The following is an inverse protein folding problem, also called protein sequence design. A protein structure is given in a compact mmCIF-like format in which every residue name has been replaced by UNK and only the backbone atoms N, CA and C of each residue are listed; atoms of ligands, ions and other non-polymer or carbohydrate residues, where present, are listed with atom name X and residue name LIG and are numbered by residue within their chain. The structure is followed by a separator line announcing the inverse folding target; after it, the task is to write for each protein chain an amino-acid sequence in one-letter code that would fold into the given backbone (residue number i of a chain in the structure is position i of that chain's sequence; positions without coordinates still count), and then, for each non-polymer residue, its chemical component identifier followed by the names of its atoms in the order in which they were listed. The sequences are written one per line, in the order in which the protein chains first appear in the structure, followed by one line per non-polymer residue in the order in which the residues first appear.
data_IF_688324455521
#
_entry.id   IF_688324455521
#
_cell.length_a   1.000
_cell.length_b   1.000
_cell.length_c   1.000
_cell.angle_alpha   90.00
_cell.angle_beta   90.00
_cell.angle_gamma   90.00
#
_symmetry.space_group_name_H-M   'P 1'
#
loop_
_entity.id
_entity.type
_entity.pdbx_description
1 polymer ?
#
# COMPACT_ATOMS: atom_id res chain seq x y z
N UNK A 1 18.43 -28.76 7.20
CA UNK A 1 17.43 -27.17 6.87
C UNK A 1 16.36 -27.32 6.21
N UNK A 2 15.06 -27.24 7.41
CA UNK A 2 13.67 -26.91 6.39
C UNK A 2 13.99 -26.00 5.39
N UNK A 3 13.35 -25.93 4.39
CA UNK A 3 13.19 -24.99 3.39
C UNK A 3 12.45 -23.73 4.00
N UNK A 4 13.57 -22.72 4.22
CA UNK A 4 12.71 -21.32 4.62
C UNK A 4 11.40 -20.42 4.31
N UNK A 5 11.16 -21.11 3.42
CA UNK A 5 9.97 -20.88 2.51
C UNK A 5 8.66 -22.12 2.98
N UNK A 6 9.03 -22.98 3.09
CA UNK A 6 8.28 -24.35 3.87
C UNK A 6 7.79 -23.73 5.32
N UNK A 7 8.78 -23.29 6.21
CA UNK A 7 8.84 -22.99 7.15
C UNK A 7 7.93 -21.94 7.73
N UNK A 8 7.80 -20.63 6.77
CA UNK A 8 7.60 -19.74 6.42
C UNK A 8 5.77 -19.96 6.16
N UNK A 9 5.75 -20.92 5.39
CA UNK A 9 4.10 -21.57 4.83
C UNK A 9 3.74 -21.95 6.44
N UNK A 10 4.61 -23.17 6.98
CA UNK A 10 4.18 -23.56 8.37
C UNK A 10 4.10 -22.86 9.17
N UNK A 11 4.37 -21.82 9.81
CA UNK A 11 3.95 -20.36 10.43
C UNK A 11 2.81 -20.17 10.28
N UNK A 12 2.68 -19.59 9.00
CA UNK A 12 1.48 -18.92 8.56
C UNK A 12 0.30 -19.80 8.63
N UNK A 13 0.40 -20.80 8.15
CA UNK A 13 -0.73 -21.78 8.72
C UNK A 13 -1.04 -21.95 10.38
N UNK A 14 -0.10 -21.82 11.09
CA UNK A 14 -0.27 -22.14 12.34
C UNK A 14 -1.05 -21.22 12.66
N UNK A 15 -0.84 -19.85 12.31
CA UNK A 15 -1.57 -18.49 12.45
C UNK A 15 -3.25 -18.76 12.68
N UNK A 16 -3.57 -19.65 11.53
CA UNK A 16 -5.13 -20.12 11.74
C UNK A 16 -5.58 -20.63 12.46
N UNK A 17 -4.80 -21.29 13.44
CA UNK A 17 -5.45 -22.12 14.31
C UNK A 17 -6.35 -21.16 15.26
N UNK A 18 -7.89 -21.68 15.40
CA UNK A 18 -8.47 -20.68 16.47
C UNK A 18 -8.10 -20.14 18.01
N UNK A 19 -7.32 -19.65 18.70
CA UNK A 19 -6.81 -18.73 20.03
C UNK A 19 -7.51 -18.15 20.54
N UNK A 20 -8.02 -18.47 21.92
CA UNK A 20 -8.66 -17.60 22.40
C UNK A 20 -8.05 -16.22 22.27
N UNK A 21 -9.01 -14.89 21.96
CA UNK A 21 -8.62 -13.38 21.51
C UNK A 21 -8.05 -12.75 22.59
N UNK A 22 -7.43 -12.26 23.08
CA UNK A 22 -7.17 -11.19 24.35
C UNK A 22 -7.17 -10.07 23.39
N UNK A 23 -7.49 -9.11 24.39
CA UNK A 23 -7.83 -7.60 24.16
C UNK A 23 -6.57 -7.12 23.31
N UNK A 24 -7.33 -6.35 22.43
CA UNK A 24 -5.77 -5.19 21.75
C UNK A 24 -4.90 -4.49 22.35
N UNK A 25 -3.99 -4.88 22.02
CA UNK A 25 -2.98 -3.66 23.10
C UNK A 25 -2.48 -2.62 22.29
N UNK A 26 -2.54 -1.32 22.87
CA UNK A 26 -2.13 -0.02 22.28
C UNK A 26 -1.52 0.33 21.09
N UNK A 27 -0.45 -0.33 21.09
CA UNK A 27 0.37 -0.71 20.17
C UNK A 27 -0.23 -1.04 18.63
N UNK A 28 -0.91 -2.24 18.26
CA UNK A 28 -2.13 -2.79 17.89
C UNK A 28 -3.07 -1.81 17.12
N UNK A 29 -3.80 -1.34 18.37
CA UNK A 29 -4.87 -0.49 18.32
C UNK A 29 -4.14 1.11 17.18
N UNK A 30 -3.31 1.24 17.66
CA UNK A 30 -2.55 2.25 17.47
C UNK A 30 -1.61 2.43 15.68
N UNK A 31 -1.58 0.93 15.39
CA UNK A 31 -1.04 0.61 14.14
C UNK A 31 -2.41 0.23 13.59
N UNK A 32 -3.75 -0.14 13.65
CA UNK A 32 -4.75 0.05 13.20
C UNK A 32 -5.13 1.41 12.61
N UNK A 33 -5.22 2.11 13.74
CA UNK A 33 -5.51 3.67 13.64
C UNK A 33 -4.71 4.50 12.33
N UNK A 34 -3.14 4.43 12.20
CA UNK A 34 -2.04 5.04 11.78
C UNK A 34 -2.54 4.28 10.01
N UNK A 35 -2.79 3.09 10.00
CA UNK A 35 -2.88 2.30 8.66
C UNK A 35 -3.98 3.09 8.07
N UNK A 36 -5.05 2.49 8.61
CA UNK A 36 -6.47 3.06 8.48
C UNK A 36 -6.40 4.57 7.52
N UNK A 37 -5.89 5.86 8.50
CA UNK A 37 -5.66 6.86 7.88
C UNK A 37 -4.99 6.95 6.80
N UNK A 38 -3.64 6.34 6.77
CA UNK A 38 -2.95 6.08 5.58
C UNK A 38 -3.65 5.31 4.30
N UNK A 39 -4.57 4.71 4.46
CA UNK A 39 -4.90 4.26 3.29
C UNK A 39 -6.06 5.60 3.03
N UNK A 40 -6.62 6.19 4.21
CA UNK A 40 -7.79 7.07 3.45
C UNK A 40 -7.25 8.23 2.93
N UNK A 41 -6.39 8.38 3.03
CA UNK A 41 -5.30 9.27 2.30
C UNK A 41 -4.66 8.96 1.16
N UNK A 42 -4.02 7.80 0.65
CA UNK A 42 -4.01 7.61 -0.23
C UNK A 42 -5.18 7.15 -1.53
N UNK A 43 -6.65 6.93 -0.90
CA UNK A 43 -7.75 7.01 -1.66
C UNK A 43 -7.89 8.11 -1.84
N UNK A 44 -7.65 8.78 -1.32
CA UNK A 44 -8.01 10.71 -1.48
C UNK A 44 -7.03 11.53 -3.12
N UNK A 45 -5.75 10.64 -2.73
CA UNK A 45 -5.21 11.51 -4.07
C UNK A 45 -5.28 10.32 -5.27
N UNK A 46 -5.45 9.06 -4.83
CA UNK A 46 -5.67 8.64 -5.91
C UNK A 46 -6.82 8.70 -6.79
N UNK A 47 -7.87 9.20 -6.62
CA UNK A 47 -9.08 9.78 -6.80
C UNK A 47 -8.63 10.96 -7.61
N UNK A 48 -7.58 11.85 -6.98
CA UNK A 48 -7.27 13.04 -7.79
C UNK A 48 -6.29 12.84 -8.60
N UNK A 49 -5.74 11.95 -9.25
CA UNK A 49 -5.16 11.57 -9.87
C UNK A 49 -5.69 11.09 -11.02
N UNK A 50 -6.76 9.99 -10.88
CA UNK A 50 -7.69 9.82 -12.00
C UNK A 50 -8.22 10.72 -12.71
N UNK A 51 -8.71 12.10 -11.68
CA UNK A 51 -9.31 13.10 -12.03
C UNK A 51 -8.72 14.17 -12.95
N UNK A 52 -7.11 13.98 -12.72
CA UNK A 52 -6.05 14.71 -13.53
C UNK A 52 -5.73 14.20 -14.67
N UNK A 53 -5.14 12.59 -14.14
CA UNK A 53 -4.65 12.13 -15.46
C UNK A 53 -5.23 11.38 -16.54
N UNK A 54 -4.87 11.62 -18.01
CA UNK A 54 -5.47 11.21 -19.39
C UNK A 54 -4.77 9.88 -19.93
N UNK A 55 -3.28 9.74 -18.96
CA UNK A 55 -2.95 8.13 -19.44
C UNK A 55 -3.40 7.19 -19.43
N UNK A 56 -3.99 6.28 -20.39
CA UNK A 56 -4.62 5.04 -19.80
C UNK A 56 -3.76 3.77 -18.94
N UNK A 57 -2.49 3.71 -18.91
CA UNK A 57 -1.73 2.94 -18.66
C UNK A 57 -1.98 3.28 -16.41
N UNK A 58 -1.71 4.38 -16.61
CA UNK A 58 -1.46 5.32 -15.77
C UNK A 58 -2.82 4.88 -14.64
N UNK A 59 -4.08 5.51 -15.39
CA UNK A 59 -4.95 5.21 -15.07
C UNK A 59 -5.80 3.97 -14.46
N UNK A 60 -5.14 2.90 -15.56
CA UNK A 60 -5.35 1.46 -14.81
C UNK A 60 -4.78 1.16 -13.88
N UNK A 61 -3.13 1.41 -13.82
CA UNK A 61 -2.50 1.18 -12.40
C UNK A 61 -3.73 1.83 -11.33
N UNK A 62 -3.87 3.34 -11.24
CA UNK A 62 -4.72 3.60 -10.15
C UNK A 62 -5.53 3.16 -9.82
N UNK A 63 -6.48 2.91 -11.13
CA UNK A 63 -8.14 2.15 -10.57
C UNK A 63 -7.56 0.83 -9.84
N UNK A 64 -6.49 0.30 -10.46
CA UNK A 64 -6.35 -1.24 -9.64
C UNK A 64 -6.14 -0.80 -8.05
N UNK A 65 -4.89 0.44 -7.79
CA UNK A 65 -4.89 0.52 -6.19
C UNK A 65 -5.92 1.24 -5.64
N UNK A 66 -6.87 1.80 -6.29
CA UNK A 66 -8.07 2.39 -5.41
C UNK A 66 -8.85 1.18 -5.09
N UNK A 67 -9.28 0.11 -6.23
CA UNK A 67 -10.43 -1.22 -5.83
C UNK A 67 -9.42 -1.53 -4.48
N UNK A 68 -8.04 -2.00 -4.63
CA UNK A 68 -7.06 -2.93 -3.47
C UNK A 68 -7.19 -1.68 -2.38
N UNK A 69 -7.37 -0.48 -2.76
CA UNK A 69 -7.30 0.17 -1.06
C UNK A 69 -8.68 0.45 -0.48
N UNK A 70 -10.07 -0.27 -1.54
CA UNK A 70 -11.55 0.33 -0.74
C UNK A 70 -11.14 -1.39 -0.02
N UNK A 71 -10.78 -1.95 -0.47
CA UNK A 71 -10.98 -3.84 -0.11
C UNK A 71 -9.97 -3.46 1.68
N UNK A 72 -8.94 -3.39 1.18
CA UNK A 72 -8.46 -3.03 2.54
C UNK A 72 -8.90 -1.71 3.94
N UNK A 73 -9.19 -0.74 3.10
CA UNK A 73 -10.32 -0.32 3.95
C UNK A 73 -11.39 -0.85 4.85
N UNK A 74 -11.94 -1.53 3.76
CA UNK A 74 -13.28 -2.11 4.37
C UNK A 74 -13.21 -3.31 4.97
N UNK A 75 -12.11 -3.88 4.95
CA UNK A 75 -11.78 -5.11 6.25
C UNK A 75 -11.21 -4.80 7.38
N UNK A 76 -10.30 -3.45 7.31
CA UNK A 76 -10.03 -2.73 8.69
C UNK A 76 -10.95 -2.26 9.73
N UNK A 77 -11.74 -1.61 8.65
CA UNK A 77 -12.56 -0.75 9.25
C UNK A 77 -13.50 -1.77 10.18
N UNK A 78 -14.12 -2.70 9.27
CA UNK A 78 -14.37 -3.87 10.14
C UNK A 78 -14.09 -4.72 11.17
N UNK A 79 -13.05 -4.77 11.16
CA UNK A 79 -11.87 -5.64 11.92
C UNK A 79 -12.08 -4.13 13.59
N UNK A 80 -11.69 -3.17 13.24
CA UNK A 80 -11.62 -1.83 14.06
C UNK A 80 -13.13 -1.71 14.35
N UNK A 81 -13.84 -1.65 14.42
CA UNK A 81 -15.44 -1.89 14.71
C UNK A 81 -15.99 -3.03 15.48
N UNK A 82 -15.12 -4.31 14.76
CA UNK A 82 -15.96 -5.59 15.71
C UNK A 82 -15.10 -5.20 17.36
N UNK A 83 -13.65 -4.71 17.17
CA UNK A 83 -13.00 -4.35 18.98
C UNK A 83 -13.25 -3.62 19.02
N UNK A 84 -14.16 -2.38 18.62
CA UNK A 84 -14.62 -1.49 19.24
C UNK A 84 -13.66 -0.28 19.36
N UNK A 85 -12.36 -0.23 18.36
CA UNK A 85 -11.98 0.76 18.29
C UNK A 85 -12.35 2.00 17.16
N UNK A 86 -12.82 3.24 18.02
CA UNK A 86 -13.00 4.10 17.30
C UNK A 86 -11.93 4.22 15.61
N UNK A 87 -13.08 5.30 14.51
CA UNK A 87 -12.68 4.98 13.18
C UNK A 87 -11.98 6.66 13.53
N UNK A 88 -10.32 7.02 12.46
CA UNK A 88 -10.21 8.17 11.92
C UNK A 88 -11.16 8.75 11.43
N UNK A 89 -10.82 10.46 10.96
CA UNK A 89 -11.49 11.16 10.32
C UNK A 89 -10.84 10.39 9.44
N UNK A 90 -11.92 10.52 7.74
CA UNK A 90 -11.59 10.34 6.47
C UNK A 90 -11.86 11.40 5.41
N UNK A 91 -11.24 11.42 4.42
CA UNK A 91 -11.01 12.67 4.07
C UNK A 91 -12.39 12.50 2.96
N UNK A 92 -13.07 12.98 2.35
CA UNK A 92 -14.59 12.94 1.31
C UNK A 92 -13.84 13.17 0.33
N UNK A 93 -14.61 12.26 -0.07
CA UNK A 93 -14.26 11.45 -1.68
C UNK A 93 -14.35 12.71 -2.90
N UNK A 94 -13.55 12.40 -3.52
CA UNK A 94 -13.12 13.59 -4.96
C UNK A 94 -14.51 13.42 -5.78
N UNK A 95 -14.93 14.47 -6.22
CA UNK A 95 -15.92 14.56 -7.21
C UNK A 95 -15.10 14.33 -8.48
N UNK A 96 -16.06 13.94 -9.72
CA UNK A 96 -15.25 13.20 -11.19
C UNK A 96 -15.02 14.64 -11.43
N UNK A 97 -13.74 15.10 -12.10
CA UNK A 97 -13.62 16.18 -13.07
C UNK A 97 -13.16 16.05 -14.06
N UNK A 98 -13.43 16.97 -15.21
CA UNK A 98 -12.27 16.61 -16.73
C UNK A 98 -11.00 17.39 -16.68
N UNK A 99 -10.50 16.42 -16.80
CA UNK A 99 -8.76 16.19 -16.84
C UNK A 99 -8.03 17.14 -17.63
N UNK A 100 -8.55 17.54 -18.41
CA UNK A 100 -8.61 18.73 -19.54
C UNK A 100 -8.53 20.04 -19.65
N UNK A 101 -9.82 20.02 -17.96
CA UNK A 101 -10.00 21.63 -17.71
C UNK A 101 -9.01 22.21 -16.62
N UNK A 102 -8.16 21.10 -16.40
CA UNK A 102 -7.04 21.79 -14.93
C UNK A 102 -5.98 22.34 -15.60
N UNK A 103 -5.95 23.77 -15.23
CA UNK A 103 -4.54 24.12 -15.28
C UNK A 103 -3.29 23.84 -15.16
N UNK A 104 -2.14 24.02 -16.16
CA UNK A 104 -1.17 23.22 -16.41
C UNK A 104 -0.96 23.72 -15.05
N UNK A 105 -0.07 24.82 -14.68
CA UNK A 105 0.39 25.36 -13.37
C UNK A 105 0.07 24.63 -12.27
N UNK A 106 -1.12 23.81 -11.84
CA UNK A 106 -2.03 23.12 -11.06
C UNK A 106 -2.00 21.71 -10.97
N UNK A 107 -1.55 21.24 -12.29
CA UNK A 107 -1.63 19.93 -12.96
C UNK A 107 0.06 19.52 -12.55
N UNK A 108 -0.36 18.10 -11.66
CA UNK A 108 0.66 17.34 -11.39
C UNK A 108 1.04 16.81 -12.99
N UNK A 109 2.25 16.49 -13.20
CA UNK A 109 2.20 15.17 -14.10
C UNK A 109 2.24 13.68 -13.96
N UNK A 110 2.25 13.37 -15.52
CA UNK A 110 1.89 11.66 -14.99
C UNK A 110 3.11 11.20 -13.96
N UNK A 111 4.47 11.57 -14.50
CA UNK A 111 5.55 11.15 -14.12
C UNK A 111 5.36 11.64 -12.14
N UNK A 112 5.32 12.51 -12.00
CA UNK A 112 4.88 13.18 -10.63
C UNK A 112 3.80 12.24 -9.92
N UNK A 113 2.78 12.01 -10.55
CA UNK A 113 1.52 10.88 -10.14
C UNK A 113 2.27 9.71 -9.39
N UNK A 114 2.60 9.62 -10.42
CA UNK A 114 2.90 7.51 -10.60
C UNK A 114 4.43 7.63 -9.41
N UNK A 115 5.69 8.34 -9.50
CA UNK A 115 6.55 8.75 -8.24
C UNK A 115 5.50 9.09 -6.68
N UNK A 116 4.92 10.00 -6.66
CA UNK A 116 3.46 9.84 -5.70
C UNK A 116 2.99 8.39 -4.86
N UNK A 117 2.43 8.23 -5.62
CA UNK A 117 1.65 6.79 -6.05
C UNK A 117 2.84 5.76 -5.63
N UNK A 118 3.91 5.56 -5.76
CA UNK A 118 5.07 4.79 -5.62
C UNK A 118 5.54 4.88 -4.23
N UNK A 119 5.70 5.59 -3.62
CA UNK A 119 6.05 6.75 -2.32
C UNK A 119 5.05 6.19 -1.23
N UNK A 120 3.55 6.40 -1.65
CA UNK A 120 2.41 5.71 -0.82
C UNK A 120 2.75 4.19 -0.59
N UNK A 121 2.43 3.81 -1.74
CA UNK A 121 2.96 1.79 -1.39
C UNK A 121 4.41 1.88 -0.68
N UNK A 122 5.06 2.14 -0.78
CA UNK A 122 6.43 1.90 -0.39
C UNK A 122 5.97 2.25 1.22
N UNK A 123 5.96 3.18 1.55
CA UNK A 123 5.14 3.90 2.84
C UNK A 123 4.36 2.67 3.71
N UNK A 124 3.26 2.25 2.87
CA UNK A 124 1.83 1.62 3.30
C UNK A 124 2.70 -0.02 3.72
N UNK A 125 3.22 -0.46 2.73
CA UNK A 125 4.37 -2.03 3.02
C UNK A 125 4.85 -1.55 3.96
N UNK A 126 5.79 -1.01 4.57
CA UNK A 126 6.63 -0.58 5.45
C UNK A 126 5.96 -0.84 6.62
N UNK A 127 4.71 0.25 6.65
CA UNK A 127 3.43 0.28 7.89
C UNK A 127 3.18 -1.10 8.22
N UNK A 128 2.44 -1.80 7.25
CA UNK A 128 2.09 -3.03 6.78
C UNK A 128 3.04 -3.90 8.16
N UNK A 129 4.08 -4.16 7.46
CA UNK A 129 5.08 -4.89 7.59
C UNK A 129 5.72 -4.67 9.33
N UNK A 130 5.56 -3.46 9.91
CA UNK A 130 5.62 -3.08 11.39
C UNK A 130 4.85 -4.03 12.06
N UNK A 131 3.35 -3.39 11.80
CA UNK A 131 2.71 -3.38 12.53
C UNK A 131 2.57 -4.89 12.53
N UNK A 132 2.65 -5.70 11.67
CA UNK A 132 2.53 -6.81 11.38
C UNK A 132 3.40 -7.65 12.72
N UNK A 133 5.08 -7.09 12.53
CA UNK A 133 5.67 -7.75 13.37
C UNK A 133 6.18 -7.24 14.53
N UNK A 134 4.83 -6.32 14.99
CA UNK A 134 4.46 -5.97 16.81
C UNK A 134 3.28 -6.33 17.43
N UNK A 135 2.37 -7.41 16.74
CA UNK A 135 1.20 -7.76 17.11
C UNK A 135 2.02 -8.90 17.61
N UNK A 136 0.86 -9.03 18.54
CA UNK A 136 1.25 -10.07 19.84
C UNK A 136 -0.69 -11.10 19.50
N UNK A 137 -1.15 -10.46 19.06
CA UNK A 137 -2.15 -11.38 18.59
C UNK A 137 -2.06 -11.58 16.88
N UNK A 138 -2.10 -13.07 16.79
CA UNK A 138 -2.02 -13.86 15.36
C UNK A 138 -3.07 -13.34 14.14
N UNK A 139 -4.30 -12.76 14.79
CA UNK A 139 -5.25 -12.43 13.36
C UNK A 139 -4.98 -10.82 13.70
N UNK A 140 -4.39 -10.36 13.74
CA UNK A 140 -3.94 -9.18 13.61
C UNK A 140 -2.18 -8.70 12.78
N UNK A 141 -1.85 -9.77 12.90
CA UNK A 141 -0.45 -10.11 12.28
C UNK A 141 -0.58 -10.65 11.11
N UNK A 142 -1.50 -11.10 10.91
CA UNK A 142 -2.03 -11.96 9.70
C UNK A 142 -2.43 -10.89 8.30
N UNK A 143 -3.51 -9.92 9.41
CA UNK A 143 -4.42 -8.65 8.76
C UNK A 143 -2.83 -8.31 8.38
N UNK A 144 -2.30 -7.37 8.73
CA UNK A 144 -1.40 -6.79 8.09
C UNK A 144 -0.54 -7.34 7.14
N UNK A 145 0.27 -8.63 7.38
CA UNK A 145 1.35 -9.09 6.52
C UNK A 145 0.33 -9.33 5.20
N UNK A 146 -1.45 -9.98 5.24
CA UNK A 146 -2.03 -9.86 3.90
C UNK A 146 -1.97 -8.28 3.24
N UNK A 147 -2.28 -7.47 3.96
CA UNK A 147 -2.25 -5.99 3.43
C UNK A 147 -0.90 -5.66 2.71
N UNK A 148 0.06 -6.29 3.11
CA UNK A 148 1.60 -5.85 3.16
C UNK A 148 2.02 -6.87 1.48
N UNK A 149 1.51 -7.93 1.46
CA UNK A 149 1.19 -9.21 0.45
C UNK A 149 0.66 -8.12 -0.64
N UNK A 150 -0.21 -7.40 -0.45
CA UNK A 150 -1.10 -7.32 -1.44
C UNK A 150 -0.92 -5.88 -2.05
N UNK A 151 0.39 -5.10 -1.07
CA UNK A 151 0.53 -4.08 -2.18
C UNK A 151 2.34 -3.90 -2.71
N UNK A 152 2.78 -5.26 -2.09
CA UNK A 152 3.95 -5.28 -2.61
C UNK A 152 4.01 -6.26 -4.09
N UNK A 153 2.56 -7.03 -4.06
CA UNK A 153 2.39 -7.44 -5.67
C UNK A 153 1.75 -6.20 -6.57
N UNK A 154 0.99 -5.29 -5.93
CA UNK A 154 0.77 -3.91 -6.83
C UNK A 154 2.17 -3.14 -6.80
N UNK A 155 3.03 -2.76 -6.32
CA UNK A 155 4.32 -1.85 -6.12
C UNK A 155 5.01 -3.02 -7.04
N UNK A 156 5.02 -4.26 -7.77
CA UNK A 156 5.80 -4.55 -8.02
C UNK A 156 5.63 -4.65 -9.90
N UNK A 157 4.47 -4.65 -10.20
CA UNK A 157 3.55 -4.45 -11.56
C UNK A 157 3.83 -2.58 -11.77
N UNK A 158 3.57 -1.57 -10.97
CA UNK A 158 3.71 -0.15 -11.23
C UNK A 158 5.08 -0.08 -11.26
N UNK A 159 5.97 -0.93 -10.51
CA UNK A 159 7.84 -0.43 -11.39
C UNK A 159 7.54 -1.14 -12.60
N UNK A 160 7.38 -2.20 -13.12
CA UNK A 160 7.34 -2.84 -14.66
C UNK A 160 6.62 -1.64 -15.21
N UNK A 161 5.37 -1.06 -14.94
CA UNK A 161 4.95 0.13 -15.66
C UNK A 161 5.76 1.11 -16.25
N UNK A 162 6.51 1.75 -14.83
CA UNK A 162 7.48 2.61 -14.35
C UNK A 162 8.79 2.63 -15.45
N UNK A 163 9.56 1.69 -15.58
CA UNK A 163 9.93 1.16 -16.47
C UNK A 163 9.88 0.94 -17.81
N UNK A 164 9.00 0.83 -18.50
CA UNK A 164 8.64 0.74 -19.82
C UNK A 164 8.22 2.11 -20.26
N UNK A 165 7.78 2.96 -19.51
CA UNK A 165 7.38 4.37 -19.60
C UNK A 165 8.37 5.25 -19.50
N UNK A 166 9.53 5.02 -19.04
CA UNK A 166 11.04 5.79 -18.65
C UNK A 166 10.50 6.84 -17.19
N UNK A 167 9.56 6.43 -16.40
CA UNK A 167 8.84 7.27 -15.34
C UNK A 167 9.78 7.03 -14.36
N UNK A 168 10.63 5.75 -14.27
CA UNK A 168 11.34 5.55 -13.14
C UNK A 168 12.68 5.92 -13.07
N UNK A 169 12.84 6.82 -11.88
CA UNK A 169 14.42 7.65 -11.77
C UNK A 169 15.18 6.58 -11.39
N UNK A 170 16.49 5.97 -11.88
CA UNK A 170 17.09 5.24 -11.99
C UNK A 170 18.69 5.98 -11.20
N UNK A 171 19.05 5.60 -9.92
CA UNK A 171 19.79 5.83 -9.31
C UNK A 171 21.38 5.80 -10.13
N UNK A 172 22.72 6.23 -10.02
CA UNK A 172 23.63 5.75 -10.52
C UNK A 172 24.03 4.50 -10.53
N UNK A 173 24.36 3.62 -11.62
CA UNK A 173 24.61 2.78 -10.59
C UNK A 173 26.01 2.39 -10.33
N UNK A 174 26.26 1.60 -9.69
CA UNK A 174 27.35 0.85 -8.73
C UNK A 174 28.24 0.52 -9.50
N UNK A 175 29.73 1.11 -10.10
CA UNK A 175 30.49 0.18 -10.22
C UNK A 175 31.57 -0.38 -9.57
N UNK A 176 32.04 -1.60 -9.54
CA UNK A 176 32.79 -2.24 -8.43
C UNK A 176 34.10 -1.85 -8.93
N UNK A 177 35.64 -1.42 -7.91
CA UNK A 177 36.64 -1.30 -8.49
C UNK A 177 37.26 -2.31 -9.19
N UNK A 178 37.70 -2.24 -10.12
CA UNK A 178 38.22 -3.45 -11.04
C UNK A 178 37.67 -3.96 -11.68
N UNK A 179 36.20 -3.47 -11.96
CA UNK A 179 35.56 -4.28 -12.96
C UNK A 179 35.61 -4.47 -14.59
N UNK A 180 36.38 -5.46 -15.24
CA UNK A 180 36.21 -4.41 -16.50
C UNK A 180 35.21 -3.79 -17.57
N UNK A 181 35.66 -3.25 -18.29
CA UNK A 181 34.72 -2.48 -18.98
C UNK A 181 33.85 -3.24 -19.80
N UNK A 182 32.47 -2.53 -19.53
CA UNK A 182 31.37 -3.26 -20.27
C UNK A 182 31.26 -2.87 -21.48
#
# INVERSE_FOLDING_TARGET
MENVIEAAINTIKSIFVDEPKDPLHVGEVMSCWIYLGGLQEAKSFVQSALNTSVDNQLRHVLEEDHQLGLSQIQRLQTFMLNEGVPLPAAPESKPKSDANAVPLGAKFTDDELVNMLSVKIVSLIISAATASAQSVRNDVALLFTQFQAEKMVLGANIKFMMRERGWIKIPPYYYPPGAPPQ
#
